data_IF_331702442135
#
_entry.id   IF_331702442135
#
_cell.length_a   1.000
_cell.length_b   1.000
_cell.length_c   1.000
_cell.angle_alpha   90.00
_cell.angle_beta   90.00
_cell.angle_gamma   90.00
#
_symmetry.space_group_name_H-M   'P 1'
#
loop_
_entity.id
_entity.type
_entity.pdbx_description
1 polymer ?
#
# COMPACT_ATOMS: atom_id res chain seq x y z
N UNK A 1 24.93 -25.50 1.91
CA UNK A 1 23.12 -25.40 1.32
C UNK A 1 23.27 -25.85 -0.33
N UNK A 2 22.32 -26.40 -0.26
CA UNK A 2 21.79 -27.18 -1.75
C UNK A 2 21.04 -26.66 -2.73
N UNK A 3 21.43 -25.86 -3.61
CA UNK A 3 20.20 -25.19 -4.58
C UNK A 3 18.55 -26.26 -4.68
N UNK A 4 18.72 -27.36 -4.44
CA UNK A 4 17.69 -28.11 -4.37
C UNK A 4 16.66 -27.96 -3.58
N UNK A 5 17.32 -27.99 -2.24
CA UNK A 5 16.39 -27.24 -0.91
C UNK A 5 15.50 -26.48 -1.23
N UNK A 6 15.73 -25.25 -2.12
CA UNK A 6 14.66 -23.71 -2.35
C UNK A 6 13.35 -24.76 -2.47
N UNK A 7 13.38 -25.83 -3.45
CA UNK A 7 12.18 -26.52 -3.58
C UNK A 7 11.53 -27.62 -3.05
N UNK A 8 12.11 -27.63 -2.31
CA UNK A 8 11.25 -29.03 -0.73
C UNK A 8 11.08 -27.65 0.52
N UNK A 9 9.71 -28.16 0.66
CA UNK A 9 9.18 -28.07 1.91
C UNK A 9 9.52 -27.85 2.86
N UNK A 10 9.63 -27.08 3.91
CA UNK A 10 9.76 -27.49 4.95
C UNK A 10 9.68 -28.75 5.85
N UNK A 11 10.21 -29.10 6.41
CA UNK A 11 10.16 -30.38 7.23
C UNK A 11 9.10 -30.10 8.03
N UNK A 12 8.34 -29.15 8.56
CA UNK A 12 7.15 -29.08 9.24
C UNK A 12 6.28 -29.02 8.80
N UNK A 13 5.67 -28.34 7.21
CA UNK A 13 5.23 -28.72 6.49
C UNK A 13 4.28 -29.76 5.89
N UNK A 14 5.90 -30.98 5.80
CA UNK A 14 5.37 -32.18 5.13
C UNK A 14 5.10 -32.57 6.85
N UNK A 15 5.73 -32.58 7.70
CA UNK A 15 4.87 -32.76 9.18
C UNK A 15 3.61 -33.06 9.05
N UNK A 16 2.97 -32.01 8.49
CA UNK A 16 1.93 -30.96 9.14
C UNK A 16 0.94 -31.80 7.76
N UNK A 17 1.35 -32.19 6.88
CA UNK A 17 0.65 -33.12 5.50
C UNK A 17 0.56 -34.30 5.72
N UNK A 18 1.64 -35.04 6.09
CA UNK A 18 1.14 -36.07 6.69
C UNK A 18 0.20 -36.61 7.50
N UNK A 19 0.20 -35.68 8.80
CA UNK A 19 -1.08 -35.90 9.58
C UNK A 19 -2.87 -35.91 8.82
N UNK A 20 -2.97 -35.25 8.15
CA UNK A 20 -3.87 -35.70 7.28
C UNK A 20 -5.16 -34.92 7.77
N UNK A 21 -5.39 -34.56 9.09
CA UNK A 21 -6.38 -33.32 9.66
C UNK A 21 -5.68 -32.63 10.54
N UNK A 22 -6.08 -31.19 9.55
CA UNK A 22 -6.06 -30.06 9.98
C UNK A 22 -6.61 -29.62 11.09
N UNK A 23 -6.10 -29.64 12.56
CA UNK A 23 -7.09 -28.68 13.53
C UNK A 23 -6.20 -27.33 13.88
N UNK A 24 -7.34 -26.46 13.98
CA UNK A 24 -6.83 -25.19 13.82
C UNK A 24 -5.87 -24.72 15.48
N UNK A 25 -4.98 -24.53 15.74
CA UNK A 25 -4.32 -24.11 16.93
C UNK A 25 -5.60 -23.10 17.54
N UNK A 26 -5.65 -23.41 18.87
CA UNK A 26 -6.78 -22.51 19.65
C UNK A 26 -5.48 -21.46 20.14
N UNK A 27 -5.18 -20.81 19.09
CA UNK A 27 -4.20 -19.37 19.66
C UNK A 27 -5.68 -18.52 19.24
N UNK A 28 -5.25 -17.16 20.25
CA UNK A 28 -6.09 -16.62 20.79
C UNK A 28 -4.89 -15.24 19.87
N UNK A 29 -5.75 -14.34 19.18
CA UNK A 29 -4.52 -13.25 18.72
C UNK A 29 -3.94 -12.38 20.21
N UNK A 30 -4.47 -12.32 21.46
CA UNK A 30 -4.41 -11.71 22.31
C UNK A 30 -2.74 -12.92 22.91
N UNK A 31 -2.67 -14.05 22.70
CA UNK A 31 -1.37 -15.04 23.05
C UNK A 31 -0.55 -14.71 22.03
N UNK A 32 -0.77 -14.95 20.82
CA UNK A 32 0.08 -14.01 19.96
C UNK A 32 0.22 -12.47 19.97
N UNK A 33 -0.11 -11.77 20.52
CA UNK A 33 0.37 -10.35 21.12
C UNK A 33 1.31 -10.50 22.23
N UNK A 34 0.70 -10.71 23.00
CA UNK A 34 1.62 -11.74 24.21
C UNK A 34 2.57 -12.37 24.53
N UNK A 35 3.20 -12.86 23.55
CA UNK A 35 4.36 -13.25 22.43
C UNK A 35 5.77 -12.18 21.90
N UNK A 36 5.13 -11.31 21.67
CA UNK A 36 5.50 -9.90 21.04
C UNK A 36 6.22 -9.19 22.61
N UNK A 37 7.75 -8.85 22.46
CA UNK A 37 8.06 -8.07 23.60
C UNK A 37 7.64 -6.99 23.40
N UNK A 38 7.20 -5.89 24.46
CA UNK A 38 6.84 -4.51 24.77
C UNK A 38 7.19 -3.48 24.26
N UNK A 39 8.40 -3.78 24.22
CA UNK A 39 9.10 -2.24 23.34
C UNK A 39 8.87 -2.46 21.83
N UNK A 40 8.70 -3.24 21.33
CA UNK A 40 8.50 -3.54 19.84
C UNK A 40 7.65 -2.89 19.70
N UNK A 41 6.27 -2.75 20.58
CA UNK A 41 4.84 -1.80 20.52
C UNK A 41 5.13 0.07 20.92
N UNK A 42 6.22 0.06 21.34
CA UNK A 42 6.59 1.90 21.38
C UNK A 42 6.60 2.40 20.33
N UNK A 43 5.47 3.18 20.47
CA UNK A 43 5.66 3.94 18.69
C UNK A 43 6.50 5.34 18.91
N UNK A 44 7.84 5.73 18.20
CA UNK A 44 8.59 6.56 18.00
C UNK A 44 8.08 7.64 16.99
N UNK A 45 6.99 8.78 17.49
CA UNK A 45 6.10 9.81 16.66
C UNK A 45 7.09 10.35 16.24
N UNK A 46 8.76 10.96 16.48
CA UNK A 46 10.09 11.29 16.31
C UNK A 46 10.83 10.86 14.90
N UNK A 47 10.72 9.64 15.09
CA UNK A 47 11.32 8.69 14.61
C UNK A 47 10.98 8.45 13.23
N UNK A 48 9.20 8.30 13.28
CA UNK A 48 8.71 8.11 12.36
C UNK A 48 8.62 9.72 11.22
N UNK A 49 8.05 10.91 12.03
CA UNK A 49 8.55 11.90 11.23
C UNK A 49 9.49 12.08 10.56
N UNK A 50 10.61 11.93 11.07
CA UNK A 50 12.39 12.18 10.72
C UNK A 50 11.86 10.92 9.06
N UNK A 51 11.15 10.07 9.20
CA UNK A 51 11.60 9.12 7.95
C UNK A 51 10.72 9.68 7.09
N UNK A 52 9.53 10.04 7.63
CA UNK A 52 8.56 11.05 6.35
C UNK A 52 9.45 12.31 5.99
N UNK A 53 9.97 13.13 6.88
CA UNK A 53 10.62 14.08 6.02
C UNK A 53 11.90 14.25 5.16
N UNK A 54 12.38 12.50 5.32
CA UNK A 54 13.40 12.28 4.61
C UNK A 54 12.95 11.79 3.60
N UNK A 55 11.80 11.45 3.49
CA UNK A 55 11.21 10.82 2.11
C UNK A 55 10.51 11.65 1.16
N UNK A 56 9.58 12.92 2.07
CA UNK A 56 9.84 14.03 1.23
C UNK A 56 11.03 14.72 0.83
N UNK A 57 12.11 14.44 1.37
CA UNK A 57 13.26 15.46 0.75
C UNK A 57 13.80 14.81 -0.46
N UNK A 58 13.67 13.06 -0.43
CA UNK A 58 13.88 12.65 -1.43
C UNK A 58 12.88 12.70 -2.87
N UNK A 59 11.65 12.76 -2.59
CA UNK A 59 10.85 12.83 -3.71
C UNK A 59 10.93 14.47 -4.33
N UNK A 60 11.44 15.38 -3.60
CA UNK A 60 11.36 16.35 -3.77
C UNK A 60 12.77 16.65 -4.61
N UNK A 61 13.69 16.41 -4.53
CA UNK A 61 15.63 15.76 -5.12
C UNK A 61 14.99 15.46 -6.66
N UNK A 62 14.26 14.56 -6.50
CA UNK A 62 13.74 13.59 -7.68
C UNK A 62 12.90 14.52 -9.12
N UNK A 63 12.17 15.38 -8.44
CA UNK A 63 11.37 16.15 -8.88
C UNK A 63 12.31 17.60 -9.34
N UNK A 64 13.18 18.13 -8.35
CA UNK A 64 14.41 19.09 -8.89
C UNK A 64 14.99 18.45 -9.96
N UNK A 65 15.61 17.44 -9.79
CA UNK A 65 16.13 16.76 -10.91
C UNK A 65 15.40 16.90 -11.99
N UNK A 66 14.38 15.99 -12.37
CA UNK A 66 13.65 16.20 -13.40
C UNK A 66 13.68 17.49 -14.22
N UNK A 67 13.30 18.70 -12.92
CA UNK A 67 13.53 19.90 -13.81
C UNK A 67 14.56 20.61 -14.66
N UNK A 68 16.15 19.86 -14.46
CA UNK A 68 17.44 19.94 -15.07
C UNK A 68 17.59 18.56 -15.76
N UNK A 69 16.65 17.87 -16.29
CA UNK A 69 16.97 16.64 -17.33
C UNK A 69 17.26 17.50 -18.52
N UNK A 70 16.69 18.82 -19.18
CA UNK A 70 16.65 19.24 -20.20
C UNK A 70 18.31 20.01 -20.62
N UNK A 71 18.81 20.66 -19.21
CA UNK A 71 20.20 20.95 -18.71
C UNK A 71 21.62 19.98 -18.94
N UNK A 72 20.98 18.95 -18.34
CA UNK A 72 22.22 17.50 -17.90
C UNK A 72 21.58 17.07 -19.25
N UNK A 73 20.85 16.79 -20.37
CA UNK A 73 20.61 16.05 -21.97
C UNK A 73 21.72 17.33 -22.41
N UNK A 74 21.74 18.29 -22.68
CA UNK A 74 22.50 19.05 -23.49
C UNK A 74 23.66 19.62 -23.15
N UNK A 75 24.12 19.32 -21.70
CA UNK A 75 26.12 19.42 -21.11
C UNK A 75 26.50 18.20 -21.28
N UNK A 76 25.89 17.00 -21.49
CA UNK A 76 26.68 15.80 -21.79
C UNK A 76 27.29 15.19 -23.03
N UNK A 77 26.32 15.97 -24.18
CA UNK A 77 26.28 15.38 -25.30
C UNK A 77 27.10 16.21 -26.73
N UNK A 78 26.59 17.47 -26.21
CA UNK A 78 27.47 18.79 -26.92
C UNK A 78 26.97 19.08 -28.03
N UNK A 79 25.43 18.83 -28.43
CA UNK A 79 24.92 18.69 -28.99
C UNK A 79 24.46 18.05 -30.44
N UNK A 80 24.89 16.47 -30.61
CA UNK A 80 23.99 15.60 -31.54
C UNK A 80 22.99 15.65 -31.60
N UNK A 81 21.77 15.79 -31.72
CA UNK A 81 20.09 16.05 -31.75
C UNK A 81 19.84 14.48 -31.77
N UNK A 82 20.10 13.60 -32.19
CA UNK A 82 19.45 12.01 -32.02
C UNK A 82 20.04 11.63 -31.14
N UNK A 83 21.00 11.45 -30.15
CA UNK A 83 21.86 10.98 -29.45
C UNK A 83 21.33 11.30 -27.53
N UNK A 84 20.79 13.21 -28.33
CA UNK A 84 20.39 13.52 -26.68
C UNK A 84 18.85 13.41 -27.13
N UNK A 85 17.93 13.08 -27.73
CA UNK A 85 16.60 12.47 -27.99
C UNK A 85 16.77 11.38 -27.06
N UNK A 86 17.64 10.11 -27.07
CA UNK A 86 17.82 8.82 -26.31
C UNK A 86 17.78 9.52 -25.29
N UNK A 87 18.60 9.70 -24.65
CA UNK A 87 19.43 9.96 -23.42
C UNK A 87 18.19 10.79 -22.42
N UNK A 88 17.29 11.75 -23.32
CA UNK A 88 16.26 12.36 -22.63
C UNK A 88 15.16 11.27 -22.40
N UNK A 89 14.83 10.23 -23.18
CA UNK A 89 13.84 9.14 -23.05
C UNK A 89 14.25 8.46 -22.32
N UNK A 90 15.96 8.04 -21.58
CA UNK A 90 16.22 7.12 -21.13
C UNK A 90 16.23 7.91 -19.41
N UNK A 91 16.29 9.13 -19.29
CA UNK A 91 16.26 10.04 -18.18
C UNK A 91 14.85 9.92 -17.72
N UNK A 92 14.06 10.33 -18.64
CA UNK A 92 12.71 10.73 -18.19
C UNK A 92 12.20 8.98 -17.72
N UNK A 93 12.51 8.00 -18.08
CA UNK A 93 12.21 6.75 -17.76
C UNK A 93 12.36 6.26 -16.43
N UNK A 94 13.94 6.37 -16.16
CA UNK A 94 14.19 6.45 -14.94
C UNK A 94 13.36 7.51 -13.78
N UNK A 95 13.34 8.65 -14.26
CA UNK A 95 12.71 9.20 -13.05
C UNK A 95 11.43 8.93 -13.21
N UNK A 96 10.44 8.52 -13.52
CA UNK A 96 9.21 7.81 -13.71
C UNK A 96 9.05 6.67 -12.61
N UNK A 97 10.18 5.72 -12.66
CA UNK A 97 10.63 4.18 -12.14
C UNK A 97 10.96 4.95 -10.94
N UNK A 98 11.83 5.95 -10.49
CA UNK A 98 12.37 6.84 -9.00
C UNK A 98 10.76 6.91 -8.60
N UNK A 99 10.61 7.64 -9.01
CA UNK A 99 9.87 9.28 -8.53
C UNK A 99 8.18 7.56 -8.16
N UNK A 100 7.60 6.81 -8.92
CA UNK A 100 7.12 6.04 -8.96
C UNK A 100 6.63 5.09 -7.64
N UNK A 101 8.27 4.78 -7.80
CA UNK A 101 8.61 3.70 -6.09
C UNK A 101 8.75 4.60 -5.04
N UNK A 102 8.74 6.08 -5.15
CA UNK A 102 9.00 7.31 -4.38
C UNK A 102 7.34 7.44 -3.34
N UNK A 103 6.46 7.69 -4.52
CA UNK A 103 5.28 7.69 -4.56
C UNK A 103 4.21 6.51 -3.59
N UNK A 104 4.60 5.32 -4.16
CA UNK A 104 4.20 3.73 -3.94
C UNK A 104 4.55 3.45 -2.05
N UNK A 105 6.16 4.43 -1.76
CA UNK A 105 6.16 4.01 -0.23
C UNK A 105 5.19 4.89 0.21
N UNK A 106 4.50 6.16 -0.18
CA UNK A 106 4.10 7.43 0.99
C UNK A 106 3.00 6.58 0.94
N UNK A 107 2.44 5.98 -0.05
CA UNK A 107 0.83 5.25 -0.29
C UNK A 107 1.10 3.65 0.57
N UNK A 108 1.95 3.45 0.98
CA UNK A 108 2.00 2.05 1.83
C UNK A 108 2.34 2.34 3.11
N UNK A 109 2.87 3.54 3.43
CA UNK A 109 2.29 3.84 4.84
C UNK A 109 0.64 4.23 5.48
N UNK A 110 0.08 4.77 4.26
CA UNK A 110 -1.23 4.68 4.91
C UNK A 110 -2.02 3.44 5.17
N UNK A 111 -2.06 2.36 3.82
CA UNK A 111 -2.39 1.00 3.73
C UNK A 111 -1.95 -0.09 4.07
N UNK A 112 -0.70 0.05 4.58
CA UNK A 112 -0.19 -1.11 4.85
C UNK A 112 -0.06 -1.54 6.67
N UNK A 113 -0.62 -0.71 7.59
CA UNK A 113 -1.00 -1.19 8.84
C UNK A 113 -1.96 -1.62 9.04
N UNK A 114 -1.43 -2.59 10.20
CA UNK A 114 -1.74 -4.05 10.32
C UNK A 114 -3.07 -3.68 11.30
N UNK A 115 -3.07 -2.64 12.45
CA UNK A 115 -4.02 -2.10 13.00
C UNK A 115 -5.14 -1.05 12.30
N UNK A 116 -4.57 -0.52 11.56
CA UNK A 116 -6.03 0.31 10.48
C UNK A 116 -6.42 -0.13 8.98
N UNK A 117 -5.58 -1.61 8.42
CA UNK A 117 -6.17 -2.00 7.15
C UNK A 117 -7.37 -2.78 7.25
N UNK A 118 -8.29 -2.08 6.76
CA UNK A 118 -9.70 -2.37 6.28
C UNK A 118 -9.67 -3.49 5.47
N UNK A 119 -8.93 -4.19 4.75
CA UNK A 119 -8.75 -5.63 3.76
C UNK A 119 -8.35 -6.53 5.06
N UNK A 120 -7.81 -6.51 6.08
CA UNK A 120 -7.82 -7.62 7.26
C UNK A 120 -8.85 -7.69 8.38
N UNK A 121 -9.11 -6.62 8.98
CA UNK A 121 -9.86 -5.83 9.61
C UNK A 121 -11.21 -5.06 9.20
N UNK A 122 -12.34 -6.30 9.02
CA UNK A 122 -13.88 -5.08 8.14
C UNK A 122 -14.26 -4.80 9.21
N UNK A 123 -14.88 -3.44 9.13
CA UNK A 123 -15.38 -2.56 9.71
C UNK A 123 -16.43 -3.59 10.29
N UNK A 124 -16.85 -3.30 11.57
CA UNK A 124 -18.13 -3.97 12.02
C UNK A 124 -19.39 -2.97 12.06
N UNK A 125 -20.58 -3.32 12.01
CA UNK A 125 -21.40 -2.39 12.46
C UNK A 125 -21.82 -1.53 13.21
N UNK A 126 -21.09 -1.59 14.35
CA UNK A 126 -20.81 -0.63 15.50
C UNK A 126 -20.38 0.58 14.79
N UNK A 127 -19.19 0.73 14.17
CA UNK A 127 -18.31 1.36 13.66
C UNK A 127 -18.91 2.49 12.49
N UNK A 128 -19.92 1.95 12.08
CA UNK A 128 -20.40 2.22 10.92
C UNK A 128 -22.27 3.17 11.41
N UNK A 129 -22.43 2.74 13.48
CA UNK A 129 -23.37 3.22 14.05
C UNK A 129 -25.13 2.51 13.33
N UNK A 130 -24.75 1.79 12.60
CA UNK A 130 -25.79 1.01 12.06
C UNK A 130 -26.82 0.36 13.34
N UNK A 131 -28.61 0.75 13.00
CA UNK A 131 -29.06 0.13 13.43
C UNK A 131 -29.00 -1.68 13.62
N UNK A 132 -29.51 -1.40 14.81
CA UNK A 132 -29.11 -3.62 14.77
C UNK A 132 -30.04 -4.11 13.40
N UNK A 133 -29.48 -5.36 13.27
CA UNK A 133 -30.01 -5.95 11.87
C UNK A 133 -31.21 -6.25 11.64
N UNK A 134 -32.38 -6.28 12.97
CA UNK A 134 -33.76 -6.40 12.88
C UNK A 134 -34.44 -5.46 12.85
N UNK A 135 -33.97 -3.93 12.87
CA UNK A 135 -34.42 -3.03 12.40
C UNK A 135 -33.77 -2.09 11.19
N UNK A 136 -33.10 -2.49 10.36
CA UNK A 136 -32.65 -1.44 9.59
C UNK A 136 -33.23 -1.87 8.10
N UNK A 137 -33.29 0.00 7.87
CA UNK A 137 -34.45 0.19 6.57
C UNK A 137 -32.98 0.38 5.36
N UNK A 138 -33.88 -0.05 4.13
CA UNK A 138 -32.82 0.05 2.90
C UNK A 138 -32.12 1.86 2.81
N UNK A 139 -32.48 2.70 3.49
CA UNK A 139 -31.76 4.25 3.85
C UNK A 139 -31.04 4.10 4.22
N UNK A 140 -30.51 3.03 5.14
CA UNK A 140 -29.44 3.41 6.33
C UNK A 140 -28.27 2.56 5.88
N UNK A 141 -28.41 1.77 4.77
CA UNK A 141 -27.58 1.35 3.89
C UNK A 141 -26.75 2.03 2.37
N UNK A 142 -28.04 3.41 2.17
CA UNK A 142 -27.01 4.60 0.72
C UNK A 142 -25.74 4.98 1.65
N UNK A 143 -25.39 5.49 2.51
CA UNK A 143 -24.20 5.73 3.22
C UNK A 143 -23.41 4.80 2.93
N UNK A 144 -23.37 3.43 2.95
CA UNK A 144 -22.35 2.39 2.62
C UNK A 144 -22.43 2.46 1.42
N UNK A 145 -23.22 2.71 0.44
CA UNK A 145 -23.00 2.59 -0.84
C UNK A 145 -22.74 3.35 -1.90
N UNK A 146 -22.77 4.96 -1.28
CA UNK A 146 -22.09 5.92 -1.92
C UNK A 146 -20.83 5.93 -2.07
N UNK A 147 -20.35 5.40 -1.64
CA UNK A 147 -18.54 5.23 -1.75
C UNK A 147 -18.50 4.28 -2.93
N UNK A 148 -19.75 3.44 -3.38
CA UNK A 148 -19.55 2.88 -4.85
C UNK A 148 -19.43 3.47 -5.83
N UNK A 149 -18.45 3.63 -6.68
CA UNK A 149 -18.37 3.94 -7.92
C UNK A 149 -19.39 3.83 -8.80
N UNK A 150 -20.22 3.33 -9.14
CA UNK A 150 -21.33 2.64 -9.94
C UNK A 150 -22.57 3.43 -9.38
N UNK A 151 -22.97 3.78 -8.03
CA UNK A 151 -23.84 4.92 -7.30
C UNK A 151 -23.54 6.30 -7.62
N UNK A 152 -22.41 6.18 -7.32
CA UNK A 152 -21.70 7.96 -7.36
C UNK A 152 -22.38 8.20 -9.10
N UNK A 153 -21.60 7.15 -10.25
CA UNK A 153 -21.78 7.74 -11.73
C UNK A 153 -23.38 7.49 -11.65
N UNK A 154 -24.08 6.56 -11.29
CA UNK A 154 -25.73 6.55 -11.76
C UNK A 154 -26.24 7.95 -11.34
N UNK A 155 -25.89 8.29 -9.62
CA UNK A 155 -26.39 9.51 -9.62
C UNK A 155 -26.11 10.76 -9.91
N UNK A 156 -24.47 10.55 -11.00
CA UNK A 156 -24.38 12.02 -11.60
C UNK A 156 -25.32 12.08 -12.32
N UNK A 157 -25.44 10.63 -13.51
CA UNK A 157 -26.36 10.66 -14.70
C UNK A 157 -27.56 10.81 -14.09
N UNK A 158 -28.12 10.46 -13.52
CA UNK A 158 -29.78 11.22 -13.30
C UNK A 158 -29.92 12.61 -12.91
N UNK A 159 -29.11 13.39 -12.06
CA UNK A 159 -28.66 14.82 -12.09
C UNK A 159 -28.51 15.21 -13.39
N UNK A 160 -28.08 14.82 -14.52
CA UNK A 160 -28.13 15.38 -16.06
C UNK A 160 -29.63 15.71 -16.51
N UNK A 161 -30.75 14.91 -15.73
CA UNK A 161 -32.13 15.05 -16.47
C UNK A 161 -33.15 15.46 -15.44
N UNK A 162 -32.23 15.97 -14.23
CA UNK A 162 -33.06 16.55 -12.90
C UNK A 162 -33.21 17.54 -13.14
#
# INVERSE_FOLDING_TARGET
>A
MVWYQIFQHGPEYEARRKKGTFTLPNLSLKDVRAAVPPHLFERSTWKSLFYIARHLVFTFAFYYTATQIDVIARLVIGGAPGIQSVIKGVLWILYWGWQGVAFAGIWCLATNNIERDETYIPPMRKDFRLPDGKVAVRMDYAEVLEETPAFTLFKLFVRQFL
#
